data_IF_634220540638
#
_entry.id   IF_634220540638
#
_cell.length_a   1.000
_cell.length_b   1.000
_cell.length_c   1.000
_cell.angle_alpha   90.00
_cell.angle_beta   90.00
_cell.angle_gamma   90.00
#
_symmetry.space_group_name_H-M   'P 1'
#
loop_
_entity.id
_entity.type
_entity.pdbx_description
1 polymer ?
#
# COMPACT_ATOMS: atom_id res chain seq x y z
N UNK A 1 40.75 4.68 -29.26
CA UNK A 1 40.88 5.57 -28.20
C UNK A 1 40.82 7.57 -29.24
N UNK A 2 39.57 7.13 -29.24
CA UNK A 2 39.34 8.60 -30.20
C UNK A 2 37.50 9.14 -29.54
N UNK A 3 37.67 8.76 -28.27
CA UNK A 3 35.88 9.94 -27.60
C UNK A 3 35.97 10.74 -26.81
N UNK A 4 37.48 11.40 -26.72
CA UNK A 4 37.49 12.28 -25.53
C UNK A 4 37.48 14.02 -26.08
N UNK A 5 37.84 14.16 -27.75
CA UNK A 5 37.83 15.65 -28.48
C UNK A 5 36.20 16.23 -28.12
N UNK A 6 35.15 15.69 -28.44
CA UNK A 6 33.96 16.62 -28.65
C UNK A 6 33.73 16.99 -27.30
N UNK A 7 33.74 16.03 -26.09
CA UNK A 7 33.33 16.80 -24.50
C UNK A 7 34.30 18.31 -24.17
N UNK A 8 36.05 18.02 -24.74
CA UNK A 8 36.48 19.38 -23.93
C UNK A 8 36.21 20.64 -25.67
N UNK A 9 35.72 20.67 -26.66
CA UNK A 9 35.36 21.13 -27.29
C UNK A 9 34.14 22.12 -27.03
N UNK A 10 33.17 21.62 -26.75
CA UNK A 10 31.51 22.19 -26.14
C UNK A 10 31.78 22.53 -24.42
N UNK A 11 32.74 22.27 -23.89
CA UNK A 11 32.83 22.74 -22.63
C UNK A 11 33.64 24.07 -22.80
N UNK A 12 34.96 24.52 -23.59
CA UNK A 12 35.24 25.78 -24.22
C UNK A 12 34.66 26.68 -24.63
N UNK A 13 33.58 26.27 -25.19
CA UNK A 13 32.76 26.59 -26.75
C UNK A 13 31.74 27.51 -25.21
N UNK A 14 31.24 26.38 -24.07
CA UNK A 14 30.37 26.85 -23.67
C UNK A 14 31.26 28.24 -21.93
N UNK A 15 32.27 27.98 -22.15
CA UNK A 15 32.90 28.59 -20.90
C UNK A 15 33.54 30.24 -21.72
N UNK A 16 33.83 30.15 -22.80
CA UNK A 16 33.97 31.21 -23.89
C UNK A 16 32.13 32.21 -24.54
N UNK A 17 31.46 31.41 -23.93
CA UNK A 17 29.91 32.36 -24.35
C UNK A 17 29.59 32.77 -22.65
N UNK A 18 29.93 32.05 -21.47
CA UNK A 18 30.03 32.54 -20.33
C UNK A 18 30.88 33.67 -20.08
N UNK A 19 31.89 34.30 -20.54
CA UNK A 19 33.27 34.98 -20.11
C UNK A 19 32.39 36.59 -20.57
N UNK A 20 31.86 37.17 -21.37
CA UNK A 20 31.54 37.89 -22.25
C UNK A 20 30.37 38.53 -21.61
N UNK A 21 29.32 38.25 -21.02
CA UNK A 21 28.51 38.98 -20.45
C UNK A 21 27.58 38.43 -19.41
N UNK A 22 27.89 39.48 -18.38
CA UNK A 22 27.38 39.09 -16.82
C UNK A 22 25.61 38.83 -16.29
N UNK A 23 24.51 39.79 -17.79
CA UNK A 23 23.49 39.93 -17.71
C UNK A 23 23.06 38.23 -17.86
N UNK A 24 23.59 37.51 -18.76
CA UNK A 24 23.65 36.25 -19.65
C UNK A 24 24.04 35.00 -18.61
N UNK A 25 24.89 35.57 -17.90
CA UNK A 25 25.00 34.52 -16.34
C UNK A 25 23.94 34.83 -15.26
N UNK A 26 23.25 35.86 -15.47
CA UNK A 26 22.54 36.09 -14.17
C UNK A 26 21.49 34.85 -14.49
N UNK A 27 20.75 35.48 -16.00
CA UNK A 27 19.95 34.57 -16.65
C UNK A 27 19.59 33.04 -16.93
N UNK A 28 20.86 32.65 -16.84
CA UNK A 28 21.53 30.90 -17.00
C UNK A 28 20.94 30.73 -15.63
N UNK A 29 21.91 31.10 -14.82
CA UNK A 29 21.63 30.57 -13.40
C UNK A 29 20.34 30.82 -12.54
N UNK A 30 19.13 31.69 -12.86
CA UNK A 30 17.85 32.04 -12.95
C UNK A 30 17.41 30.84 -13.43
N UNK A 31 17.76 30.15 -14.54
CA UNK A 31 16.64 29.15 -15.71
C UNK A 31 17.54 27.97 -14.82
N UNK A 32 18.17 27.97 -14.71
CA UNK A 32 19.23 26.31 -14.10
C UNK A 32 17.93 26.73 -12.46
N UNK A 33 17.96 27.27 -11.57
CA UNK A 33 17.95 27.29 -10.43
C UNK A 33 16.32 27.18 -10.24
N UNK A 34 15.29 27.74 -11.31
CA UNK A 34 13.75 27.67 -11.56
C UNK A 34 13.65 25.94 -11.99
N UNK A 35 14.57 25.84 -12.86
CA UNK A 35 14.32 24.02 -13.43
C UNK A 35 15.06 23.18 -12.00
N UNK A 36 15.80 23.39 -11.58
CA UNK A 36 16.01 22.80 -9.82
C UNK A 36 14.71 22.82 -9.18
N UNK A 37 14.05 24.13 -9.46
CA UNK A 37 12.99 24.15 -8.05
C UNK A 37 11.42 23.19 -8.35
N UNK A 38 11.76 23.13 -9.69
CA UNK A 38 10.67 22.72 -10.80
C UNK A 38 10.37 21.06 -10.58
N UNK A 39 11.81 20.86 -10.25
CA UNK A 39 11.91 19.20 -10.57
C UNK A 39 12.12 18.97 -8.36
N UNK A 40 11.84 19.39 -7.99
CA UNK A 40 11.02 18.98 -6.61
C UNK A 40 9.86 18.82 -6.59
N UNK A 41 9.43 17.69 -7.66
CA UNK A 41 8.09 17.35 -7.82
C UNK A 41 7.53 17.05 -6.05
N UNK A 42 6.90 17.29 -5.50
CA UNK A 42 6.53 16.85 -4.04
C UNK A 42 6.30 15.83 -4.74
N UNK A 43 7.08 14.73 -3.96
CA UNK A 43 6.92 13.49 -3.40
C UNK A 43 5.59 13.70 -2.43
N UNK A 44 4.53 13.63 -2.83
CA UNK A 44 3.06 13.31 -1.81
C UNK A 44 3.56 12.26 -0.91
N UNK A 45 3.99 13.58 0.50
CA UNK A 45 4.27 12.34 1.76
C UNK A 45 2.81 11.76 1.81
N UNK A 46 3.29 10.26 2.12
CA UNK A 46 2.03 9.44 2.45
C UNK A 46 1.89 10.57 3.97
N UNK A 47 0.78 10.51 3.45
CA UNK A 47 -0.10 10.73 5.16
C UNK A 47 -0.66 9.56 5.46
N UNK A 48 -0.34 9.02 6.88
CA UNK A 48 -1.53 8.83 7.92
C UNK A 48 -2.71 9.00 8.42
N UNK A 49 -3.66 8.53 7.73
CA UNK A 49 -4.80 8.65 8.43
C UNK A 49 -5.99 7.88 9.40
N UNK A 50 -5.34 6.99 9.74
CA UNK A 50 -5.23 5.70 10.72
C UNK A 50 -4.71 4.67 10.57
N UNK A 51 -4.91 4.19 11.79
CA UNK A 51 -4.28 2.70 12.23
C UNK A 51 -4.79 1.93 13.35
N UNK A 52 -4.87 1.17 13.32
CA UNK A 52 -5.35 0.18 14.72
C UNK A 52 -4.41 -1.50 14.39
N UNK A 53 -4.47 -1.36 16.18
CA UNK A 53 -3.70 -3.32 16.25
C UNK A 53 -4.68 -3.88 17.05
N UNK A 54 -4.61 -5.13 16.88
CA UNK A 54 -5.44 -6.08 17.45
C UNK A 54 -4.20 -7.17 17.83
N UNK A 55 -4.12 -7.56 19.54
CA UNK A 55 -3.43 -8.78 19.87
C UNK A 55 -4.41 -9.92 20.02
N UNK A 56 -4.02 -11.25 19.86
CA UNK A 56 -5.05 -12.46 20.17
C UNK A 56 -5.65 -12.45 19.39
N UNK A 57 -5.94 -14.02 19.25
CA UNK A 57 -6.99 -14.95 18.02
C UNK A 57 -7.92 -14.36 18.30
N UNK A 58 -8.57 -14.78 16.92
CA UNK A 58 -9.75 -14.73 16.25
C UNK A 58 -9.93 -16.26 15.45
N UNK A 59 -11.06 -16.33 15.59
CA UNK A 59 -10.75 -17.89 15.07
C UNK A 59 -12.38 -18.25 14.36
N UNK A 60 -12.62 -18.72 13.56
CA UNK A 60 -14.31 -19.04 12.73
C UNK A 60 -14.01 -20.13 11.53
N UNK A 61 -15.44 -20.85 11.49
CA UNK A 61 -15.64 -21.90 10.58
C UNK A 61 -16.11 -21.21 9.33
N UNK A 62 -16.63 -19.44 9.10
CA UNK A 62 -17.88 -19.43 8.79
C UNK A 62 -16.62 -18.18 7.23
N UNK A 63 -17.56 -18.66 5.46
CA UNK A 63 -17.83 -18.36 4.73
C UNK A 63 -17.30 -16.76 4.76
N UNK A 64 -17.14 -15.64 4.94
CA UNK A 64 -17.57 -14.03 5.06
C UNK A 64 -17.99 -13.99 6.74
N UNK A 65 -16.75 -13.26 6.82
CA UNK A 65 -16.40 -12.62 8.34
C UNK A 65 -16.02 -11.47 8.19
N UNK A 66 -16.21 -10.61 8.98
CA UNK A 66 -15.65 -8.87 9.27
C UNK A 66 -15.05 -9.30 10.54
N UNK A 67 -13.49 -9.35 10.52
CA UNK A 67 -12.54 -8.95 11.51
C UNK A 67 -12.85 -7.76 12.28
N UNK A 68 -12.55 -8.49 13.94
CA UNK A 68 -12.31 -7.11 14.81
C UNK A 68 -10.76 -6.48 14.61
N UNK A 69 -11.22 -5.37 14.36
CA UNK A 69 -9.54 -4.48 14.00
C UNK A 69 -9.15 -3.83 15.50
N UNK A 70 -9.44 -4.35 16.45
CA UNK A 70 -8.86 -3.12 17.76
C UNK A 70 -9.45 -3.96 19.19
N UNK A 71 -9.86 -5.30 19.29
CA UNK A 71 -10.05 -5.90 20.74
C UNK A 71 -11.20 -5.31 20.84
N UNK A 72 -11.91 -4.37 20.41
CA UNK A 72 -13.62 -4.43 21.00
C UNK A 72 -14.20 -4.22 19.87
N UNK A 73 -14.54 -5.52 18.93
CA UNK A 73 -15.66 -6.20 18.35
C UNK A 73 -15.98 -4.76 16.87
N UNK A 74 -14.63 -3.89 17.05
CA UNK A 74 -15.17 -2.95 15.71
C UNK A 74 -14.33 -3.29 14.21
N UNK A 75 -15.31 -3.98 13.83
CA UNK A 75 -15.02 -4.07 12.46
C UNK A 75 -14.86 -3.64 11.18
N UNK A 76 -14.85 -2.09 11.70
CA UNK A 76 -14.44 -0.88 10.79
C UNK A 76 -13.39 0.02 11.29
N UNK A 77 -12.65 0.98 11.30
CA UNK A 77 -11.35 1.79 11.18
C UNK A 77 -11.95 2.86 10.25
N UNK A 78 -12.51 3.74 11.09
CA UNK A 78 -12.80 5.27 10.33
C UNK A 78 -11.30 6.18 10.07
N UNK A 79 -11.53 6.68 8.91
CA UNK A 79 -11.18 7.79 8.27
C UNK A 79 -11.19 8.70 7.80
N UNK A 80 -10.36 9.83 7.01
CA UNK A 80 -11.27 11.17 6.85
C UNK A 80 -9.95 11.38 5.54
N UNK A 81 -11.07 12.10 4.51
CA UNK A 81 -9.87 12.74 3.47
C UNK A 81 -10.25 14.49 3.31
N UNK A 82 -9.09 15.09 2.58
CA UNK A 82 -9.71 16.50 2.55
C UNK A 82 -9.40 16.89 1.13
N UNK A 83 -9.14 15.90 0.06
CA UNK A 83 -9.32 15.67 -1.54
C UNK A 83 -10.21 15.45 -1.68
N UNK A 84 -10.58 15.35 -3.28
CA UNK A 84 -11.68 14.78 -4.04
C UNK A 84 -10.56 13.71 -4.51
N UNK A 85 -11.04 12.85 -4.91
CA UNK A 85 -10.32 11.50 -5.94
C UNK A 85 -9.10 11.09 -5.28
N UNK A 86 -9.16 11.26 -3.69
CA UNK A 86 -7.48 10.66 -2.81
C UNK A 86 -7.68 9.41 -3.61
N UNK A 87 -6.35 8.90 -3.15
CA UNK A 87 -5.87 7.59 -3.75
C UNK A 87 -5.69 7.01 -2.37
N UNK A 88 -6.32 5.88 -1.58
CA UNK A 88 -5.78 5.55 -0.31
C UNK A 88 -4.89 4.15 -0.84
N UNK A 89 -3.74 3.80 0.03
CA UNK A 89 -3.30 2.64 0.63
C UNK A 89 -3.77 2.26 1.88
N UNK A 90 -4.07 0.71 1.79
CA UNK A 90 -4.17 0.55 2.94
C UNK A 90 -3.32 -0.85 3.26
N UNK A 91 -2.84 -1.57 4.02
CA UNK A 91 -2.07 -2.54 4.59
C UNK A 91 -2.44 -3.06 5.61
N UNK A 92 -3.47 -4.24 5.63
CA UNK A 92 -3.05 -5.10 6.87
C UNK A 92 -2.56 -6.08 6.79
N UNK A 93 -1.54 -6.44 8.09
CA UNK A 93 -1.06 -7.54 8.56
C UNK A 93 -1.61 -8.44 9.49
N UNK A 94 -1.19 -9.56 9.28
CA UNK A 94 -1.65 -10.40 10.31
C UNK A 94 -0.73 -12.20 10.61
N UNK A 95 -0.33 -12.56 11.80
CA UNK A 95 -0.71 -13.80 11.71
C UNK A 95 -1.82 -14.65 11.92
N UNK A 96 -1.72 -15.54 10.64
CA UNK A 96 -2.75 -16.58 10.34
C UNK A 96 -2.33 -17.81 10.28
N UNK A 97 -3.66 -18.57 10.40
CA UNK A 97 -3.36 -20.14 9.90
C UNK A 97 -4.52 -20.57 9.36
N UNK A 98 -4.69 -21.94 8.97
CA UNK A 98 -5.59 -22.35 7.94
C UNK A 98 -5.70 -23.67 8.37
N UNK A 99 -6.89 -24.70 8.76
CA UNK A 99 -7.12 -26.04 9.02
C UNK A 99 -8.07 -26.35 7.53
N UNK A 100 -7.88 -27.57 6.86
CA UNK A 100 -8.49 -28.14 6.01
C UNK A 100 -7.65 -28.85 5.27
N UNK A 101 -8.05 -29.82 3.90
CA UNK A 101 -7.80 -30.12 2.90
C UNK A 101 -5.99 -29.52 2.22
N UNK A 102 -5.44 -30.55 2.40
CA UNK A 102 -4.10 -29.70 0.89
C UNK A 102 -4.57 -28.88 0.48
N UNK A 103 -4.17 -27.52 -0.16
CA UNK A 103 -4.16 -25.91 -0.68
C UNK A 103 -5.71 -25.34 -0.75
N UNK A 104 -5.89 -25.78 0.45
CA UNK A 104 -7.05 -25.00 0.99
C UNK A 104 -6.40 -23.76 1.48
N UNK A 105 -6.94 -22.56 1.49
CA UNK A 105 -6.61 -21.09 2.28
C UNK A 105 -7.38 -19.84 2.83
N UNK A 106 -7.16 -19.04 3.38
CA UNK A 106 -7.80 -18.06 3.70
C UNK A 106 -7.48 -16.70 2.71
N UNK A 107 -8.45 -16.11 2.69
CA UNK A 107 -8.32 -14.89 1.52
C UNK A 107 -9.12 -13.89 2.30
N UNK A 108 -7.62 -12.87 2.04
CA UNK A 108 -8.19 -11.19 2.82
C UNK A 108 -8.52 -10.32 1.67
N UNK A 109 -10.18 -9.88 1.71
CA UNK A 109 -10.41 -8.68 0.75
C UNK A 109 -10.54 -7.02 2.17
N UNK A 110 -9.95 -6.73 1.38
CA UNK A 110 -10.25 -5.09 1.96
C UNK A 110 -11.33 -4.25 1.22
N UNK A 111 -12.22 -3.97 1.94
CA UNK A 111 -13.31 -3.05 1.92
C UNK A 111 -13.25 -1.41 2.39
N UNK A 112 -13.76 -0.81 1.02
CA UNK A 112 -13.91 0.84 1.73
C UNK A 112 -15.24 1.10 1.60
N UNK A 113 -15.59 1.45 2.24
CA UNK A 113 -17.13 2.13 1.94
C UNK A 113 -18.27 1.13 1.53
N UNK A 114 -18.12 0.31 1.52
CA UNK A 114 -18.43 -1.35 0.83
C UNK A 114 -17.72 -1.73 -0.09
N UNK A 115 -16.87 -1.06 -0.93
CA UNK A 115 -16.26 -1.60 -1.76
C UNK A 115 -15.23 -2.03 -1.98
N UNK A 116 -14.57 -3.44 -2.71
CA UNK A 116 -13.36 -3.99 -2.75
C UNK A 116 -12.30 -2.94 -3.35
N UNK A 117 -11.22 -3.00 -2.75
CA UNK A 117 -9.84 -1.98 -2.80
C UNK A 117 -9.18 -3.06 -3.78
N UNK A 118 -8.06 -2.36 -4.52
CA UNK A 118 -7.87 -3.34 -5.63
C UNK A 118 -6.25 -3.47 -4.94
N UNK A 119 -5.52 -4.93 -5.71
CA UNK A 119 -6.06 -5.52 -6.15
C UNK A 119 -7.57 -6.48 -5.69
N UNK A 120 -8.37 -6.63 -6.33
CA UNK A 120 -9.21 -7.04 -5.49
C UNK A 120 -9.15 -8.36 -5.80
N UNK A 121 -9.37 -8.85 -4.25
CA UNK A 121 -9.12 -10.87 -3.96
C UNK A 121 -9.89 -11.08 -4.82
N UNK A 122 -9.83 -12.30 -5.92
CA UNK A 122 -10.29 -13.65 -6.18
C UNK A 122 -10.00 -14.51 -5.67
N UNK A 123 -11.04 -15.79 -5.75
CA UNK A 123 -10.63 -17.14 -5.07
C UNK A 123 -9.37 -17.57 -5.93
N UNK A 124 -8.18 -16.83 -5.89
CA UNK A 124 -6.89 -17.21 -6.53
C UNK A 124 -5.84 -16.31 -5.00
N UNK A 125 -6.32 -15.63 -4.59
CA UNK A 125 -4.76 -15.39 -2.99
C UNK A 125 -5.18 -15.50 -1.96
N UNK A 126 -4.62 -16.35 -1.76
CA UNK A 126 -4.41 -16.90 -0.43
C UNK A 126 -3.44 -16.11 0.38
N UNK A 127 -4.08 -15.38 1.43
CA UNK A 127 -3.94 -14.72 2.35
C UNK A 127 -2.78 -15.77 3.63
N UNK A 128 -2.97 -16.43 3.73
CA UNK A 128 -2.43 -18.30 4.26
C UNK A 128 -3.25 -19.14 4.05
N UNK A 129 -2.10 -20.38 3.61
CA UNK A 129 -2.45 -21.72 3.17
C UNK A 129 -2.67 -22.58 3.95
N UNK A 130 -3.48 -24.14 4.28
CA UNK A 130 -3.03 -24.98 4.50
C UNK A 130 -1.80 -25.74 5.00
N UNK A 131 -1.32 -26.46 5.82
CA UNK A 131 -0.26 -27.10 5.86
C UNK A 131 -0.88 -28.60 4.56
N UNK A 132 0.29 -28.93 3.40
CA UNK A 132 -0.02 -29.92 2.74
C UNK A 132 -0.14 -31.83 3.29
N UNK A 133 0.17 -31.62 4.68
CA UNK A 133 -0.70 -32.50 5.57
C UNK A 133 -2.55 -33.08 5.71
N UNK A 134 -2.80 -31.28 5.71
CA UNK A 134 -4.39 -31.30 5.97
C UNK A 134 -4.85 -31.16 7.11
N UNK A 135 -4.24 -31.92 7.85
CA UNK A 135 -4.55 -32.41 9.68
C UNK A 135 -4.24 -31.37 10.50
N UNK A 136 -3.22 -30.57 10.04
CA UNK A 136 -2.71 -29.40 11.15
C UNK A 136 -2.49 -28.23 10.66
N UNK A 137 -2.30 -26.70 11.94
CA UNK A 137 -1.92 -25.51 10.61
C UNK A 137 -0.69 -25.22 11.31
N UNK A 138 -0.24 -23.79 10.59
CA UNK A 138 0.82 -23.44 11.10
C UNK A 138 0.51 -21.73 11.10
N UNK A 139 0.74 -21.29 11.79
CA UNK A 139 1.25 -19.78 12.08
C UNK A 139 2.37 -19.27 11.01
N UNK A 140 1.38 -18.73 10.14
CA UNK A 140 2.65 -17.59 9.51
C UNK A 140 2.10 -15.84 9.41
N UNK A 141 3.04 -15.45 9.11
CA UNK A 141 2.84 -13.93 9.01
C UNK A 141 2.48 -13.64 7.69
N UNK A 142 1.60 -12.95 7.22
CA UNK A 142 1.05 -12.69 5.91
C UNK A 142 1.03 -11.03 5.77
N UNK A 143 0.76 -10.54 4.70
CA UNK A 143 0.05 -9.15 4.46
C UNK A 143 -0.31 -9.09 2.96
N UNK A 144 -1.50 -8.17 3.67
CA UNK A 144 -2.17 -7.50 2.13
C UNK A 144 -2.04 -6.14 2.11
N UNK A 145 -2.09 -5.23 0.87
CA UNK A 145 -1.42 -4.11 0.50
C UNK A 145 -2.83 -3.98 -0.90
N UNK A 146 -3.22 -2.86 -0.47
CA UNK A 146 -4.55 -2.54 -1.30
C UNK A 146 -4.69 -1.32 -1.45
N UNK A 147 -4.87 -0.76 -3.05
CA UNK A 147 -5.15 0.41 -3.22
C UNK A 147 -6.31 1.22 -3.75
N UNK A 148 -7.21 2.13 -3.70
CA UNK A 148 -8.53 2.77 -4.10
C UNK A 148 -8.82 3.67 -3.91
N UNK A 149 -9.09 4.70 -4.72
CA UNK A 149 -9.41 5.73 -5.15
C UNK A 149 -11.03 6.42 -4.38
N UNK A 150 -11.01 7.17 -3.60
CA UNK A 150 -11.96 7.77 -2.68
C UNK A 150 -12.47 8.78 -3.51
N UNK A 151 -13.72 8.94 -3.81
CA UNK A 151 -13.71 10.20 -4.63
C UNK A 151 -14.46 11.04 -3.69
N UNK A 152 -14.69 11.21 -2.72
CA UNK A 152 -15.70 12.54 -1.82
C UNK A 152 -14.31 12.40 -0.68
N UNK A 153 -14.86 13.72 -0.33
CA UNK A 153 -13.90 14.32 1.01
C UNK A 153 -14.87 14.35 1.85
N UNK A 154 -14.20 13.92 3.22
CA UNK A 154 -14.91 13.80 4.36
C UNK A 154 -14.99 12.01 5.06
N UNK A 155 -15.57 11.75 6.08
CA UNK A 155 -15.61 10.17 6.81
C UNK A 155 -15.35 9.49 5.67
N UNK A 156 -14.72 8.00 5.72
CA UNK A 156 -14.70 7.16 5.37
C UNK A 156 -14.65 5.80 6.18
N UNK A 157 -15.03 4.88 5.66
CA UNK A 157 -14.67 3.75 6.71
C UNK A 157 -13.86 2.00 5.92
N UNK A 158 -12.91 1.37 6.39
CA UNK A 158 -12.56 0.66 6.26
C UNK A 158 -12.95 -0.65 6.76
N UNK A 159 -12.68 -1.70 6.39
CA UNK A 159 -13.01 -3.08 6.73
C UNK A 159 -12.41 -4.29 6.29
N UNK A 160 -11.85 -5.44 6.99
CA UNK A 160 -11.04 -6.55 6.70
C UNK A 160 -12.19 -7.67 6.60
N UNK A 161 -12.43 -8.36 5.21
CA UNK A 161 -13.19 -9.66 5.18
C UNK A 161 -12.24 -10.77 4.39
N UNK A 162 -12.77 -11.80 5.08
CA UNK A 162 -11.68 -13.13 5.64
C UNK A 162 -12.92 -13.73 4.97
N UNK A 163 -12.66 -14.76 4.47
CA UNK A 163 -12.88 -15.76 3.54
C UNK A 163 -12.26 -17.24 3.48
N UNK A 164 -12.56 -18.81 3.95
CA UNK A 164 -12.50 -19.53 3.65
C UNK A 164 -12.45 -20.06 2.22
N UNK A 165 -11.53 -21.12 1.61
CA UNK A 165 -11.91 -21.39 0.09
C UNK A 165 -10.76 -23.06 0.54
N UNK A 166 -11.66 -23.46 -1.03
CA UNK A 166 -11.21 -25.62 -1.31
C UNK A 166 -11.11 -26.02 -0.12
N UNK A 167 -12.42 -26.32 0.58
CA UNK A 167 -12.72 -27.09 1.66
C UNK A 167 -12.41 -26.95 2.78
N UNK A 168 -11.83 -25.68 3.25
CA UNK A 168 -10.88 -25.18 4.67
C UNK A 168 -12.36 -25.46 5.68
N UNK A 169 -12.07 -25.61 7.01
CA UNK A 169 -12.80 -26.29 7.76
C UNK A 169 -13.10 -25.13 9.54
N UNK A 170 -11.77 -24.21 9.06
CA UNK A 170 -11.18 -23.38 10.18
C UNK A 170 -10.24 -22.62 9.72
N UNK A 171 -10.04 -21.31 9.80
CA UNK A 171 -9.46 -20.31 10.33
C UNK A 171 -8.98 -19.64 11.48
N UNK A 172 -7.76 -19.34 11.44
CA UNK A 172 -7.27 -18.17 12.69
C UNK A 172 -6.10 -16.96 12.47
N UNK A 173 -7.11 -16.29 13.07
CA UNK A 173 -5.64 -14.71 12.75
C UNK A 173 -5.68 -14.51 14.35
N UNK A 174 -4.21 -14.31 14.19
CA UNK A 174 -3.55 -13.78 15.36
C UNK A 174 -3.49 -12.37 15.56
N UNK A 175 -2.34 -12.14 15.92
CA UNK A 175 -2.42 -10.22 16.20
C UNK A 175 -2.19 -9.54 14.73
N UNK A 176 -2.43 -8.87 14.88
CA UNK A 176 -2.93 -8.14 13.72
C UNK A 176 -2.77 -6.80 13.32
N UNK A 177 -2.69 -6.18 12.37
CA UNK A 177 -2.43 -4.21 11.97
C UNK A 177 -2.72 -4.37 11.42
N UNK A 178 -3.80 -2.86 11.10
CA UNK A 178 -3.97 -2.12 9.52
C UNK A 178 -3.71 -0.66 9.94
N UNK A 179 -2.83 0.07 8.39
CA UNK A 179 -2.81 1.25 8.12
C UNK A 179 -3.36 2.08 7.73
N UNK A 180 -4.12 2.60 7.17
CA UNK A 180 -4.45 3.46 6.24
C UNK A 180 -3.47 4.73 6.25
N UNK A 181 -3.09 4.89 4.55
CA UNK A 181 -2.70 6.23 4.33
C UNK A 181 -2.97 6.88 2.71
N UNK A 182 -2.89 7.78 3.00
CA UNK A 182 -3.05 8.97 1.41
C UNK A 182 -2.10 9.14 0.83
N UNK A 183 -2.04 8.82 -0.78
CA UNK A 183 -1.24 9.21 -1.10
C UNK A 183 -0.78 10.52 -2.51
#
# INVERSE_FOLDING_TARGET
MKRNNGLRMLAAQIASFLKNNTTKRLTLALVVAVTFLAMTASASAESLKAFATRAGNETGTNTHFLVDLDNSSHTSLAFSTSTTNSLIKITYNAECGVLGPPESWLSVTILVDGVQANPASGAFFGFCTSLPNGVDYQWTGATRQSLIRVPNIGAHFVQVLVDINYGATNWWLGDSSIVVEQQ
#
